data_IF_765371054844
#
_entry.id   IF_765371054844
#
_cell.length_a   1.000
_cell.length_b   1.000
_cell.length_c   1.000
_cell.angle_alpha   90.00
_cell.angle_beta   90.00
_cell.angle_gamma   90.00
#
_symmetry.space_group_name_H-M   'P 1'
#
loop_
_entity.id
_entity.type
_entity.pdbx_description
1 polymer ?
#
# COMPACT_ATOMS: atom_id res chain seq x y z
N UNK A 1 46.39 18.57 -52.10
CA UNK A 1 46.82 18.46 -50.32
C UNK A 1 46.76 17.56 -49.87
N UNK A 2 47.76 16.39 -49.67
CA UNK A 2 48.46 15.69 -48.44
C UNK A 2 47.65 15.19 -46.92
N UNK A 3 48.11 14.68 -46.49
CA UNK A 3 48.79 13.11 -47.33
C UNK A 3 48.60 12.19 -45.62
N UNK A 4 48.65 10.73 -46.22
CA UNK A 4 48.72 9.72 -44.80
C UNK A 4 50.02 10.11 -44.19
N UNK A 5 49.19 9.16 -42.64
CA UNK A 5 50.48 8.50 -42.00
C UNK A 5 51.59 9.14 -41.21
N UNK A 6 51.70 8.97 -39.71
CA UNK A 6 52.97 7.89 -39.23
C UNK A 6 52.57 8.10 -37.74
N UNK A 7 52.96 6.46 -37.37
CA UNK A 7 53.75 6.07 -35.42
C UNK A 7 53.59 7.54 -34.47
N UNK A 8 52.72 6.67 -33.26
CA UNK A 8 52.98 4.90 -32.73
C UNK A 8 54.01 5.40 -31.20
N UNK A 9 54.03 5.02 -30.76
CA UNK A 9 54.68 4.94 -29.41
C UNK A 9 55.00 5.92 -28.33
N UNK A 10 55.00 6.24 -27.33
CA UNK A 10 55.44 5.33 -26.05
C UNK A 10 54.45 5.25 -25.07
N UNK A 11 54.87 3.68 -24.20
CA UNK A 11 54.16 3.27 -23.40
C UNK A 11 54.82 3.51 -22.07
N UNK A 12 54.31 3.23 -20.85
CA UNK A 12 54.80 2.78 -19.51
C UNK A 12 53.60 3.16 -18.84
N UNK A 13 52.84 2.48 -18.32
CA UNK A 13 53.19 1.30 -16.95
C UNK A 13 52.34 2.29 -16.05
N UNK A 14 51.21 1.70 -15.42
CA UNK A 14 51.36 0.74 -13.89
C UNK A 14 50.44 -0.13 -14.30
N UNK A 15 50.61 -1.57 -13.41
CA UNK A 15 49.87 -2.86 -13.28
C UNK A 15 49.49 -2.42 -11.93
N UNK A 16 48.04 -3.33 -12.26
CA UNK A 16 47.58 -3.78 -10.42
C UNK A 16 46.35 -4.50 -11.09
N UNK A 17 46.70 -5.63 -10.50
CA UNK A 17 46.12 -7.32 -11.25
C UNK A 17 44.91 -7.30 -9.97
N UNK A 18 44.11 -7.75 -10.82
CA UNK A 18 42.62 -8.31 -10.64
C UNK A 18 42.83 -9.21 -8.27
N UNK A 19 41.46 -9.27 -8.32
CA UNK A 19 40.58 -10.03 -7.57
C UNK A 19 39.27 -10.40 -8.06
N UNK A 20 39.48 -11.40 -9.05
CA UNK A 20 38.06 -12.22 -9.09
C UNK A 20 37.31 -12.68 -8.02
N UNK A 21 35.96 -11.73 -8.49
CA UNK A 21 34.98 -12.82 -7.25
C UNK A 21 34.11 -13.38 -8.40
N UNK A 22 33.86 -14.87 -8.44
CA UNK A 22 32.72 -15.44 -9.28
C UNK A 22 32.00 -14.92 -8.26
N UNK A 23 30.52 -14.33 -8.82
CA UNK A 23 29.18 -14.58 -8.29
C UNK A 23 28.44 -14.46 -9.55
N UNK A 24 28.17 -15.96 -9.77
CA UNK A 24 27.19 -16.09 -11.37
C UNK A 24 25.64 -15.67 -10.36
N UNK A 25 24.95 -14.59 -10.68
CA UNK A 25 23.64 -14.50 -10.69
C UNK A 25 23.09 -13.78 -11.87
N UNK A 26 22.39 -15.36 -12.43
CA UNK A 26 20.84 -15.22 -13.11
C UNK A 26 20.77 -13.64 -14.02
N UNK A 27 20.26 -14.10 -15.31
CA UNK A 27 20.22 -12.82 -16.66
C UNK A 27 18.46 -12.59 -15.69
N UNK A 28 18.71 -11.34 -15.28
CA UNK A 28 17.33 -10.55 -15.15
C UNK A 28 16.91 -10.40 -16.58
N UNK A 29 15.68 -11.42 -16.37
CA UNK A 29 15.02 -11.62 -17.51
C UNK A 29 13.86 -10.31 -17.00
N UNK A 30 13.36 -9.71 -18.53
CA UNK A 30 12.58 -8.14 -18.61
C UNK A 30 11.48 -8.71 -18.16
N UNK A 31 11.06 -8.07 -16.94
CA UNK A 31 9.73 -8.33 -16.49
C UNK A 31 8.51 -7.87 -17.73
N UNK A 32 8.04 -9.34 -18.00
CA UNK A 32 6.53 -9.37 -18.89
C UNK A 32 5.42 -8.47 -18.14
N UNK A 33 5.36 -7.14 -18.70
CA UNK A 33 4.39 -6.28 -18.19
C UNK A 33 3.24 -7.05 -18.85
N UNK A 34 2.89 -7.42 -17.70
CA UNK A 34 1.40 -7.91 -18.16
C UNK A 34 0.50 -6.87 -18.06
N UNK A 35 -0.88 -6.57 -19.06
CA UNK A 35 -1.39 -5.41 -19.23
C UNK A 35 -2.84 -5.95 -18.69
N UNK A 36 -3.39 -5.29 -17.65
CA UNK A 36 -4.71 -4.99 -16.88
C UNK A 36 -4.61 -4.65 -15.72
N UNK A 37 -4.09 -3.31 -14.77
CA UNK A 37 -3.55 -3.05 -13.74
C UNK A 37 -4.69 -1.53 -13.63
N UNK A 38 -6.08 -1.46 -12.82
CA UNK A 38 -6.29 -0.29 -12.59
C UNK A 38 -6.51 -0.15 -11.18
N UNK A 39 -6.11 1.41 -10.91
CA UNK A 39 -6.20 2.39 -9.51
C UNK A 39 -7.27 3.19 -9.63
N UNK A 40 -8.01 3.02 -8.37
CA UNK A 40 -9.29 4.11 -8.66
C UNK A 40 -9.39 4.56 -7.34
N UNK A 41 -9.21 5.57 -6.76
CA UNK A 41 -8.88 6.42 -5.33
C UNK A 41 -9.91 7.57 -4.74
N UNK A 42 -10.37 7.72 -3.98
CA UNK A 42 -11.21 8.55 -3.27
C UNK A 42 -10.65 9.41 -2.23
N UNK A 43 -10.86 10.44 -1.98
CA UNK A 43 -9.88 11.05 -0.20
C UNK A 43 -10.03 10.12 0.88
N UNK A 44 -10.33 9.14 1.26
CA UNK A 44 -10.67 8.01 1.86
C UNK A 44 -10.17 6.72 1.84
N UNK A 45 -10.72 6.19 0.51
CA UNK A 45 -10.11 4.42 -0.09
C UNK A 45 -9.92 4.70 -1.34
N UNK A 46 -9.17 3.66 -1.68
CA UNK A 46 -8.38 3.14 -1.99
C UNK A 46 -9.14 1.97 -2.76
N UNK A 47 -9.17 1.75 -4.31
CA UNK A 47 -9.43 0.53 -4.70
C UNK A 47 -8.60 -0.11 -5.83
N UNK A 48 -7.91 -0.96 -5.46
CA UNK A 48 -7.00 -1.55 -6.30
C UNK A 48 -7.22 -2.63 -7.05
N UNK A 49 -6.70 -3.28 -8.32
CA UNK A 49 -7.51 -4.00 -9.44
C UNK A 49 -6.00 -4.49 -9.41
N UNK A 50 -5.94 -6.18 -9.30
CA UNK A 50 -4.70 -7.10 -9.20
C UNK A 50 -5.61 -7.95 -9.90
N UNK A 51 -4.55 -8.48 -11.78
CA UNK A 51 -5.36 -10.03 -12.13
C UNK A 51 -3.90 -11.03 -11.29
N UNK A 52 -4.56 -11.82 -10.40
CA UNK A 52 -4.10 -13.00 -9.72
C UNK A 52 -3.64 -14.03 -10.18
N UNK A 53 -2.70 -14.56 -10.06
CA UNK A 53 -1.56 -15.09 -10.95
C UNK A 53 -2.55 -16.82 -11.05
N UNK A 54 -2.99 -16.96 -10.29
CA UNK A 54 -3.83 -19.14 -9.84
C UNK A 54 -4.88 -18.55 -10.16
N UNK A 55 -6.01 -17.62 -10.77
CA UNK A 55 -7.19 -18.27 -11.23
C UNK A 55 -7.39 -16.85 -12.49
N UNK A 56 -6.80 -16.04 -12.68
CA UNK A 56 -6.50 -15.06 -13.51
C UNK A 56 -7.84 -14.53 -13.81
N UNK A 57 -8.45 -14.13 -12.72
CA UNK A 57 -9.32 -13.16 -12.51
C UNK A 57 -8.66 -11.72 -11.58
N UNK A 58 -9.63 -10.92 -12.20
CA UNK A 58 -9.08 -8.89 -11.57
C UNK A 58 -10.13 -9.36 -10.45
N UNK A 59 -9.00 -9.72 -9.16
CA UNK A 59 -9.29 -8.83 -8.25
C UNK A 59 -9.47 -7.25 -7.57
N UNK A 60 -10.47 -7.39 -6.25
CA UNK A 60 -10.59 -5.64 -6.65
C UNK A 60 -10.21 -5.61 -4.84
N UNK A 61 -9.23 -5.36 -4.61
CA UNK A 61 -8.96 -4.70 -2.75
C UNK A 61 -8.85 -3.23 -2.28
N UNK A 62 -9.56 -3.19 -1.53
CA UNK A 62 -10.30 -1.63 -0.75
C UNK A 62 -9.55 -1.82 0.76
N UNK A 63 -8.59 -0.75 0.37
CA UNK A 63 -7.63 0.03 1.57
C UNK A 63 -8.12 1.42 2.09
N UNK A 64 -8.31 1.57 2.96
CA UNK A 64 -8.40 3.24 3.48
C UNK A 64 -7.29 3.55 3.22
N UNK A 65 -7.10 4.80 2.78
CA UNK A 65 -6.00 5.79 2.83
C UNK A 65 -4.88 6.11 3.82
N UNK A 66 -5.81 6.48 4.84
CA UNK A 66 -4.80 7.35 5.91
C UNK A 66 -4.72 6.13 7.40
N UNK A 67 -5.67 4.65 6.93
CA UNK A 67 -5.40 3.93 8.05
C UNK A 67 -3.99 2.57 7.46
N UNK A 68 -4.58 2.41 6.27
CA UNK A 68 -3.93 1.56 5.82
C UNK A 68 -2.57 1.32 5.07
N UNK A 69 -1.74 0.26 5.81
CA UNK A 69 -0.28 -0.06 5.67
C UNK A 69 -0.06 -0.73 4.23
N UNK A 70 0.97 -0.60 3.44
CA UNK A 70 1.90 -2.06 2.73
C UNK A 70 1.80 -3.09 3.22
N UNK A 71 1.93 -3.21 4.48
CA UNK A 71 2.10 -4.49 5.16
C UNK A 71 0.34 -5.11 4.83
N UNK A 72 -0.69 -4.37 5.35
CA UNK A 72 -1.44 -4.84 5.15
C UNK A 72 -2.25 -5.58 3.82
N UNK A 73 -2.33 -4.85 2.92
CA UNK A 73 -2.27 -4.80 1.35
C UNK A 73 -1.41 -5.95 1.07
N UNK A 74 0.08 -6.54 1.73
CA UNK A 74 0.50 -7.32 1.30
C UNK A 74 -0.27 -9.04 1.87
N UNK A 75 -0.75 -8.55 2.98
CA UNK A 75 -1.51 -9.50 3.86
C UNK A 75 -2.67 -10.04 2.88
N UNK A 76 -3.45 -9.14 2.65
CA UNK A 76 -4.63 -9.23 2.03
C UNK A 76 -4.74 -9.96 0.23
N UNK A 77 -3.34 -9.57 -0.29
CA UNK A 77 -3.23 -10.22 -1.36
C UNK A 77 -2.87 -11.84 -1.13
N UNK A 78 -2.04 -12.09 -0.17
CA UNK A 78 -1.90 -13.03 0.09
C UNK A 78 -2.80 -14.38 0.69
N UNK A 79 -3.45 -13.79 1.58
CA UNK A 79 -4.62 -14.30 2.35
C UNK A 79 -5.66 -14.82 1.10
N UNK A 80 -6.29 -14.02 -0.54
CA UNK A 80 -6.45 -14.09 -0.97
C UNK A 80 -6.48 -15.30 -2.35
N UNK A 81 -5.11 -15.17 -2.69
CA UNK A 81 -4.30 -15.95 -3.72
C UNK A 81 -2.99 -17.45 -2.71
N UNK A 82 -3.66 -18.13 -2.26
CA UNK A 82 -2.87 -19.08 -1.63
C UNK A 82 -1.43 -19.83 -2.75
N UNK A 83 -1.37 -19.23 -4.11
CA UNK A 83 -0.20 -19.10 -4.95
C UNK A 83 1.18 -18.46 -4.58
N UNK A 84 0.74 -17.47 -3.80
CA UNK A 84 1.68 -16.30 -4.24
C UNK A 84 2.12 -16.30 -2.65
N UNK A 85 3.29 -16.97 -2.82
CA UNK A 85 4.24 -16.79 -1.75
C UNK A 85 5.39 -15.73 -1.27
N UNK A 86 4.91 -14.88 -2.25
CA UNK A 86 6.45 -13.66 -2.49
C UNK A 86 5.65 -12.65 -2.82
N UNK A 87 4.88 -11.09 -1.75
CA UNK A 87 4.75 -9.95 -2.83
C UNK A 87 5.53 -9.43 -2.16
N UNK A 88 5.92 -7.96 -3.08
CA UNK A 88 7.04 -6.81 -2.95
C UNK A 88 6.44 -5.83 -3.84
N UNK A 89 6.42 -4.87 -2.62
CA UNK A 89 5.97 -3.35 -3.27
C UNK A 89 7.54 -2.68 -3.52
N UNK A 90 7.27 -2.09 -4.79
CA UNK A 90 8.74 -1.44 -4.94
C UNK A 90 8.62 0.10 -5.47
N UNK A 91 8.89 1.25 -4.55
CA UNK A 91 9.16 2.78 -5.57
C UNK A 91 9.24 3.04 -6.57
N UNK A 92 9.19 4.03 -7.13
CA UNK A 92 9.43 4.81 -8.51
C UNK A 92 11.09 4.52 -8.71
N UNK A 93 11.96 4.62 -8.02
CA UNK A 93 13.15 3.77 -8.04
C UNK A 93 13.81 2.85 -8.13
N UNK A 94 12.80 1.97 -7.49
CA UNK A 94 12.70 0.44 -7.66
C UNK A 94 13.62 -0.51 -6.28
N UNK A 95 13.34 0.78 -5.43
CA UNK A 95 13.59 0.21 -3.40
C UNK A 95 12.73 -0.46 -3.45
N UNK A 96 12.50 -1.42 -2.67
CA UNK A 96 11.40 -1.95 -1.73
C UNK A 96 11.10 -1.19 -0.66
N UNK A 97 9.42 -1.18 -0.49
CA UNK A 97 9.24 -0.57 0.57
C UNK A 97 8.76 -1.29 1.90
N UNK A 98 9.13 -0.69 3.01
CA UNK A 98 8.86 -1.26 3.97
C UNK A 98 7.34 -1.85 4.48
N UNK A 99 7.04 -2.80 5.38
CA UNK A 99 5.52 -2.65 5.36
C UNK A 99 4.69 -1.93 6.18
N UNK A 100 5.42 -1.09 6.98
CA UNK A 100 4.69 0.14 7.65
C UNK A 100 4.70 1.00 6.93
N UNK A 101 4.85 1.22 5.35
CA UNK A 101 4.53 2.42 4.73
C UNK A 101 3.32 2.57 4.62
N UNK A 102 2.98 4.26 4.68
CA UNK A 102 1.39 4.71 4.48
C UNK A 102 0.85 3.93 3.45
N UNK A 103 -0.24 3.47 2.71
CA UNK A 103 -0.91 3.58 1.94
C UNK A 103 -1.02 5.03 1.75
N UNK A 104 -1.41 6.22 2.03
CA UNK A 104 -1.33 7.77 1.42
C UNK A 104 -0.19 8.08 0.92
N UNK A 105 0.80 7.89 1.48
CA UNK A 105 2.79 7.84 1.24
C UNK A 105 2.51 7.48 -0.09
N UNK A 106 2.44 6.09 -0.21
CA UNK A 106 2.64 5.61 -1.68
C UNK A 106 2.24 5.86 -2.77
N UNK A 107 0.52 6.42 -2.47
CA UNK A 107 -0.14 7.10 -3.84
C UNK A 107 0.21 8.20 -4.38
N UNK A 108 1.42 8.78 -3.56
CA UNK A 108 2.49 10.35 -4.15
C UNK A 108 3.31 10.04 -5.23
N UNK A 109 3.46 8.63 -5.26
CA UNK A 109 4.52 8.50 -6.71
C UNK A 109 3.86 7.12 -7.06
N UNK A 110 4.54 6.53 -8.28
CA UNK A 110 4.50 5.85 -9.41
C UNK A 110 5.19 4.68 -8.05
N UNK A 111 4.49 3.07 -8.70
CA UNK A 111 4.84 2.22 -7.17
C UNK A 111 4.65 0.97 -8.07
N UNK A 112 5.55 0.01 -7.81
CA UNK A 112 5.46 -1.27 -8.59
C UNK A 112 5.24 -2.31 -7.40
N UNK A 113 4.46 -2.99 -7.79
CA UNK A 113 3.50 -4.80 -7.01
C UNK A 113 4.16 -5.75 -8.07
N UNK A 114 5.28 -6.48 -7.59
CA UNK A 114 5.61 -7.57 -7.93
C UNK A 114 4.83 -8.86 -7.15
N UNK A 115 4.03 -9.81 -7.80
CA UNK A 115 3.83 -11.21 -7.27
C UNK A 115 4.74 -12.24 -7.72
N UNK A 116 5.49 -13.11 -6.97
CA UNK A 116 6.49 -14.12 -7.24
C UNK A 116 7.41 -13.62 -8.43
N UNK A 117 8.43 -13.79 -8.79
CA UNK A 117 8.66 -13.79 -9.87
C UNK A 117 8.71 -14.10 -11.25
N UNK A 118 7.18 -13.70 -11.62
CA UNK A 118 6.47 -13.67 -13.07
C UNK A 118 5.90 -12.53 -12.81
N UNK A 119 5.17 -11.94 -12.36
CA UNK A 119 4.11 -10.87 -12.37
C UNK A 119 4.60 -9.84 -11.73
N UNK A 120 4.53 -8.57 -12.73
CA UNK A 120 5.20 -7.18 -12.63
C UNK A 120 3.87 -6.49 -12.69
N UNK A 121 2.91 -5.52 -11.77
CA UNK A 121 2.05 -4.53 -12.01
C UNK A 121 2.63 -2.99 -12.13
N UNK A 122 2.51 -2.07 -13.00
CA UNK A 122 2.97 -0.68 -12.63
C UNK A 122 1.79 -0.12 -12.39
N UNK A 123 2.15 0.53 -11.11
CA UNK A 123 0.89 1.84 -10.40
C UNK A 123 1.32 3.39 -11.01
N UNK A 124 0.68 3.93 -11.37
CA UNK A 124 0.89 5.76 -12.01
C UNK A 124 -0.40 6.46 -10.80
N UNK A 125 0.28 6.66 -9.92
CA UNK A 125 -1.22 7.05 -8.95
C UNK A 125 -1.79 9.31 -9.85
N UNK A 126 -0.45 9.13 -10.61
CA UNK A 126 -0.56 10.32 -11.12
C UNK A 126 -1.11 10.51 -12.62
N UNK A 127 -1.60 9.15 -12.95
CA UNK A 127 -2.26 9.25 -14.31
C UNK A 127 -3.46 9.01 -14.05
N UNK A 128 -4.28 9.74 -13.94
CA UNK A 128 -6.40 9.57 -14.28
C UNK A 128 -7.20 8.89 -13.11
N UNK A 129 -8.04 9.59 -12.30
CA UNK A 129 -8.83 10.27 -13.11
C UNK A 129 -9.60 11.11 -12.04
N UNK A 130 -9.56 12.10 -11.81
CA UNK A 130 -10.18 13.41 -10.66
C UNK A 130 -11.48 13.48 -11.18
N UNK A 131 -12.43 12.23 -10.70
CA UNK A 131 -13.82 12.24 -10.87
C UNK A 131 -14.24 13.50 -10.27
N UNK A 132 -14.66 14.87 -10.55
CA UNK A 132 -15.35 15.68 -9.81
C UNK A 132 -15.08 16.14 -9.01
N UNK A 133 -14.04 16.28 -7.81
CA UNK A 133 -13.88 16.88 -6.87
C UNK A 133 -13.41 18.00 -7.06
N UNK A 134 -12.69 18.87 -8.42
CA UNK A 134 -12.20 20.21 -8.22
C UNK A 134 -13.26 21.03 -8.47
N UNK A 135 -14.26 20.58 -9.12
CA UNK A 135 -15.33 21.41 -9.53
C UNK A 135 -16.33 22.06 -7.71
N UNK A 136 -16.01 21.05 -7.37
CA UNK A 136 -16.57 21.01 -6.14
C UNK A 136 -16.14 21.86 -4.96
N UNK A 137 -14.81 21.58 -5.05
CA UNK A 137 -13.59 21.91 -3.92
C UNK A 137 -13.43 23.59 -3.85
N UNK A 138 -14.22 24.27 -5.23
CA UNK A 138 -13.96 25.90 -5.08
C UNK A 138 -15.39 26.42 -4.72
N UNK A 139 -16.03 25.49 -4.27
CA UNK A 139 -17.69 26.22 -3.89
C UNK A 139 -18.27 26.17 -2.71
N UNK A 140 -16.71 25.82 -1.73
CA UNK A 140 -17.24 24.75 -0.01
C UNK A 140 -16.33 26.01 0.73
N UNK A 141 -15.71 26.92 0.53
CA UNK A 141 -15.04 27.66 0.94
C UNK A 141 -15.70 28.51 2.61
N UNK A 142 -17.01 28.45 2.27
CA UNK A 142 -18.33 29.53 3.42
C UNK A 142 -19.29 29.33 4.20
N UNK A 143 -19.05 27.14 3.83
CA UNK A 143 -20.64 26.62 4.63
C UNK A 143 -19.85 25.46 4.95
N UNK A 144 -20.21 25.65 6.70
CA UNK A 144 -19.81 23.92 7.27
C UNK A 144 -20.23 22.88 6.53
N UNK A 145 -19.43 22.18 6.40
CA UNK A 145 -20.05 20.78 5.89
C UNK A 145 -21.22 20.06 6.41
N UNK A 146 -21.79 18.98 6.00
CA UNK A 146 -22.91 18.26 6.55
C UNK A 146 -22.49 17.28 7.88
N UNK A 147 -20.62 17.16 7.51
CA UNK A 147 -20.20 16.42 8.26
C UNK A 147 -19.47 16.93 9.35
N UNK A 148 -19.20 18.54 9.20
CA UNK A 148 -18.46 19.15 10.56
C UNK A 148 -19.79 19.33 11.61
N UNK A 149 -20.82 19.74 10.60
CA UNK A 149 -22.39 19.80 11.70
C UNK A 149 -23.05 18.63 12.34
N UNK A 150 -22.38 17.35 12.10
CA UNK A 150 -22.47 16.33 12.62
C UNK A 150 -21.52 16.01 13.72
N UNK A 151 -20.47 15.91 13.47
CA UNK A 151 -19.49 16.55 14.45
C UNK A 151 -19.95 16.83 15.23
N UNK A 152 -19.46 17.92 15.27
CA UNK A 152 -19.76 19.22 16.29
C UNK A 152 -21.12 18.61 17.26
N UNK A 153 -22.51 18.20 16.84
CA UNK A 153 -23.84 18.14 17.31
C UNK A 153 -23.34 16.48 17.92
N UNK A 154 -22.51 15.55 17.76
CA UNK A 154 -21.97 14.36 18.53
C UNK A 154 -21.16 14.51 19.19
N UNK A 155 -20.26 15.77 19.45
CA UNK A 155 -19.74 16.35 21.06
C UNK A 155 -20.96 17.32 21.32
N UNK A 156 -21.78 18.22 21.37
CA UNK A 156 -22.45 18.75 21.90
C UNK A 156 -23.23 17.94 22.68
N UNK A 157 -23.65 17.15 22.07
CA UNK A 157 -24.92 15.37 22.96
C UNK A 157 -24.00 14.75 23.76
N UNK A 158 -22.38 14.68 23.75
CA UNK A 158 -22.10 14.35 24.75
C UNK A 158 -22.27 12.70 24.13
N UNK A 159 -22.33 12.18 23.57
CA UNK A 159 -22.82 11.03 23.13
C UNK A 159 -21.67 9.64 23.27
N UNK A 160 -20.21 10.17 23.22
CA UNK A 160 -18.96 9.57 24.20
C UNK A 160 -19.21 8.80 25.38
N UNK A 161 -19.80 9.59 26.41
CA UNK A 161 -20.16 9.82 27.76
C UNK A 161 -21.14 8.89 27.73
N UNK A 162 -22.49 9.40 27.26
CA UNK A 162 -23.56 7.81 26.77
C UNK A 162 -23.11 6.75 26.96
N UNK A 163 -22.17 6.70 26.13
CA UNK A 163 -22.03 5.19 25.59
C UNK A 163 -21.20 4.27 26.26
N UNK A 164 -20.16 5.14 27.52
CA UNK A 164 -19.45 5.09 28.22
C UNK A 164 -20.08 4.11 29.57
N UNK A 165 -21.28 5.13 30.01
CA UNK A 165 -22.39 5.20 31.31
C UNK A 165 -22.87 3.61 30.92
N UNK A 166 -23.12 3.50 29.46
CA UNK A 166 -24.26 2.04 28.95
C UNK A 166 -22.96 1.34 29.14
N UNK A 167 -21.73 1.18 28.83
CA UNK A 167 -20.44 0.01 28.79
C UNK A 167 -20.85 0.33 30.48
N UNK A 168 -20.42 0.98 31.38
CA UNK A 168 -20.60 0.52 32.57
C UNK A 168 -21.45 0.37 33.30
N UNK A 169 -22.52 0.32 32.95
CA UNK A 169 -23.98 -0.28 33.62
C UNK A 169 -24.01 -1.69 32.83
N UNK A 170 -24.06 -2.61 31.77
CA UNK A 170 -23.53 -3.54 31.50
C UNK A 170 -22.58 -4.09 32.19
N UNK A 171 -21.58 -3.45 32.50
CA UNK A 171 -20.52 -4.14 33.35
C UNK A 171 -21.26 -4.53 34.59
N UNK A 172 -21.50 -3.65 34.89
CA UNK A 172 -22.22 -3.91 36.54
C UNK A 172 -23.12 -4.96 36.49
N UNK A 173 -24.48 -5.02 36.11
CA UNK A 173 -25.00 -6.10 36.03
C UNK A 173 -24.43 -7.47 35.68
N UNK A 174 -22.77 -7.31 34.49
CA UNK A 174 -22.37 -8.66 34.58
C UNK A 174 -21.76 -9.34 35.68
N UNK A 175 -21.22 -8.47 36.37
CA UNK A 175 -20.78 -8.84 37.48
C UNK A 175 -21.45 -9.25 38.60
N UNK A 176 -22.65 -8.16 38.93
CA UNK A 176 -23.37 -8.74 40.06
C UNK A 176 -24.52 -10.55 39.83
N UNK A 177 -24.47 -10.38 38.50
CA UNK A 177 -25.13 -11.77 37.48
C UNK A 177 -23.33 -12.99 37.92
N UNK A 178 -22.67 -12.42 37.60
CA UNK A 178 -21.19 -13.71 37.98
C UNK A 178 -21.43 -13.32 39.35
N UNK A 179 -20.94 -12.67 40.35
CA UNK A 179 -21.43 -12.87 42.08
C UNK A 179 -22.40 -13.56 42.33
N UNK A 180 -23.46 -13.38 41.84
CA UNK A 180 -24.38 -14.38 41.99
C UNK A 180 -24.54 -16.06 41.49
N UNK A 181 -23.75 -16.20 40.51
CA UNK A 181 -23.77 -17.79 39.70
C UNK A 181 -22.48 -17.87 40.62
N UNK A 182 -21.53 -17.57 41.11
CA UNK A 182 -20.48 -18.07 42.01
C UNK A 182 -20.88 -19.34 43.10
N UNK A 183 -21.77 -18.55 43.96
CA UNK A 183 -22.59 -20.08 44.85
C UNK A 183 -23.40 -21.21 44.02
N UNK A 184 -23.05 -21.02 43.08
CA UNK A 184 -23.60 -22.31 42.25
C UNK A 184 -23.37 -22.94 41.47
N UNK A 185 -21.66 -22.64 41.14
CA UNK A 185 -20.71 -23.02 40.70
C UNK A 185 -20.03 -24.11 41.47
N UNK A 186 -20.38 -24.37 42.29
CA UNK A 186 -19.57 -24.76 44.11
C UNK A 186 -19.76 -26.11 44.36
N UNK A 187 -21.13 -26.76 43.91
CA UNK A 187 -21.64 -27.88 43.72
C UNK A 187 -21.34 -28.76 42.38
#
# INVERSE_FOLDING_TARGET
>A
MHFCSFLRSIINMTRITTKTINRTFSIVTKPSITSESSLVYTDSILILSLILPSRQETCRFHLNLQTATVGQLINEIKSEDAGIEHVHIYDENGYLLAQSYSINSLMNSPFTIRLNQQRTFLFDPIKKIHIKENILRQSITDSPTTEDTVAALYHALNVMKIYHNKYLEIKNEANELTIQLEPLEKV
#
